data_IF_059384877298
#
_entry.id   IF_059384877298
#
_cell.length_a   1.000
_cell.length_b   1.000
_cell.length_c   1.000
_cell.angle_alpha   90.00
_cell.angle_beta   90.00
_cell.angle_gamma   90.00
#
_symmetry.space_group_name_H-M   'P 1'
#
loop_
_entity.id
_entity.type
_entity.pdbx_description
1 polymer ?
#
# COMPACT_ATOMS: atom_id res chain seq x y z
N UNK A 1 3.15 -20.69 10.43
CA UNK A 1 3.76 -19.23 10.05
C UNK A 1 4.66 -18.86 8.69
N UNK A 2 4.41 -18.82 8.09
CA UNK A 2 5.33 -18.57 6.44
C UNK A 2 6.58 -17.34 6.94
N UNK A 3 7.55 -17.38 6.90
CA UNK A 3 8.55 -16.26 6.76
C UNK A 3 8.96 -16.43 5.57
N UNK A 4 9.36 -14.54 5.23
CA UNK A 4 9.70 -14.09 4.13
C UNK A 4 11.40 -14.70 3.87
N UNK A 5 11.65 -15.76 2.91
CA UNK A 5 12.83 -16.12 2.40
C UNK A 5 13.58 -14.88 2.74
N UNK A 6 14.81 -15.06 3.73
CA UNK A 6 15.55 -14.49 4.17
C UNK A 6 16.72 -13.86 3.58
N UNK A 7 16.81 -14.83 1.76
CA UNK A 7 18.07 -15.19 1.01
C UNK A 7 17.49 -13.67 0.04
N UNK A 8 16.03 -13.20 0.08
CA UNK A 8 15.74 -12.35 -0.92
C UNK A 8 16.45 -11.14 -0.39
N UNK A 9 16.77 -9.92 -1.49
CA UNK A 9 16.93 -8.63 -1.33
C UNK A 9 16.01 -7.79 -0.70
N UNK A 10 16.39 -6.64 -0.03
CA UNK A 10 15.54 -5.74 0.15
C UNK A 10 14.60 -5.72 -0.82
N UNK A 11 13.37 -4.88 -0.34
CA UNK A 11 12.43 -4.28 -1.32
C UNK A 11 12.92 -3.36 -2.40
N UNK A 12 13.15 -3.72 -3.38
CA UNK A 12 13.37 -2.77 -4.14
C UNK A 12 11.81 -1.90 -5.37
N UNK A 13 11.14 -2.67 -5.14
CA UNK A 13 9.64 -2.09 -5.65
C UNK A 13 9.37 -0.65 -4.49
N UNK A 14 9.12 0.69 -5.47
CA UNK A 14 8.51 2.04 -4.97
C UNK A 14 7.13 1.53 -4.86
N UNK A 15 6.91 1.59 -3.77
CA UNK A 15 5.35 1.15 -3.13
C UNK A 15 4.89 2.69 -2.60
N UNK A 16 3.61 2.68 -1.83
CA UNK A 16 3.09 4.10 -1.55
C UNK A 16 3.07 4.07 -0.23
N UNK A 17 4.10 5.10 0.83
CA UNK A 17 4.68 5.21 2.01
C UNK A 17 4.46 6.15 2.64
N UNK A 18 3.80 6.20 3.81
CA UNK A 18 3.57 7.15 5.03
C UNK A 18 4.57 6.26 6.28
N UNK A 19 4.22 7.15 7.12
CA UNK A 19 5.32 7.05 8.45
C UNK A 19 6.86 7.87 8.36
N UNK A 20 7.41 7.70 9.71
CA UNK A 20 8.43 8.44 9.92
C UNK A 20 9.58 7.36 9.16
N UNK A 21 10.29 7.85 8.46
CA UNK A 21 11.49 7.25 7.55
C UNK A 21 12.44 6.55 8.65
N UNK A 22 12.57 6.74 9.61
CA UNK A 22 13.58 6.55 10.63
C UNK A 22 12.70 5.36 12.02
N UNK A 23 11.58 5.35 11.37
CA UNK A 23 10.85 4.35 12.39
C UNK A 23 11.27 2.69 12.14
N UNK A 24 11.70 2.05 13.66
CA UNK A 24 12.23 1.00 13.39
C UNK A 24 12.11 -0.30 12.67
N UNK A 25 10.84 -0.07 12.26
CA UNK A 25 9.84 -1.42 11.68
C UNK A 25 9.35 -0.85 10.41
N UNK A 26 9.79 -1.62 9.08
CA UNK A 26 8.83 -1.34 7.85
C UNK A 26 7.24 -2.16 7.97
N UNK A 27 6.45 -2.23 7.72
CA UNK A 27 5.16 -2.52 7.01
C UNK A 27 5.42 -2.40 5.69
N UNK A 28 5.00 -4.14 5.30
CA UNK A 28 4.76 -3.58 3.94
C UNK A 28 3.08 -4.38 3.83
N UNK A 29 2.23 -3.93 3.02
CA UNK A 29 0.76 -4.55 2.81
C UNK A 29 0.75 -4.72 1.08
N UNK A 30 0.39 -5.79 0.84
CA UNK A 30 0.40 -6.01 -0.67
C UNK A 30 -1.36 -6.64 -0.86
N UNK A 31 -1.84 -5.36 -1.66
CA UNK A 31 -3.17 -5.23 -1.54
C UNK A 31 -4.05 -5.11 -2.33
N UNK A 32 -5.24 -5.72 -2.87
CA UNK A 32 -6.25 -5.69 -4.56
C UNK A 32 -7.21 -4.67 -3.58
N UNK A 33 -7.06 -3.50 -4.66
CA UNK A 33 -8.22 -2.58 -4.40
C UNK A 33 -9.29 -3.13 -5.06
N UNK A 34 -9.86 -3.98 -5.01
CA UNK A 34 -11.40 -4.52 -5.33
C UNK A 34 -11.40 -5.52 -4.28
N UNK A 35 -10.76 -6.39 -3.67
CA UNK A 35 -10.64 -7.27 -2.96
C UNK A 35 -11.39 -7.02 -1.89
N UNK A 36 -12.54 -7.53 -0.96
CA UNK A 36 -13.41 -7.25 0.33
C UNK A 36 -13.08 -7.21 1.51
N UNK A 37 -11.84 -7.90 1.28
CA UNK A 37 -11.11 -8.30 2.75
C UNK A 37 -9.90 -7.02 2.74
N UNK A 38 -9.58 -6.22 1.88
CA UNK A 38 -8.43 -5.48 1.77
C UNK A 38 -9.38 -4.02 2.35
N UNK A 39 -10.81 -3.72 1.56
CA UNK A 39 -11.61 -2.84 2.10
C UNK A 39 -11.63 -2.89 3.50
N UNK A 40 -12.05 -4.12 4.16
CA UNK A 40 -12.69 -4.27 5.36
C UNK A 40 -11.51 -4.08 6.38
N UNK A 41 -9.76 -4.39 5.76
CA UNK A 41 -8.61 -3.61 6.82
C UNK A 41 -8.42 -2.73 6.78
N UNK A 42 -8.91 -1.36 5.31
CA UNK A 42 -8.72 -0.04 5.57
C UNK A 42 -9.62 0.83 6.18
N UNK A 43 -11.05 0.13 6.14
CA UNK A 43 -11.88 1.13 6.64
C UNK A 43 -12.21 0.78 8.27
N UNK A 44 -11.78 -0.72 8.77
CA UNK A 44 -11.55 -1.17 9.97
C UNK A 44 -10.53 -1.13 10.95
N UNK A 45 -9.68 -1.50 10.27
CA UNK A 45 -8.17 -1.72 11.04
C UNK A 45 -7.29 -0.61 10.74
N UNK A 46 -7.17 0.02 9.00
CA UNK A 46 -6.48 1.10 9.14
C UNK A 46 -6.33 2.24 10.06
N UNK A 47 -7.52 2.90 9.96
CA UNK A 47 -7.06 4.16 10.65
C UNK A 47 -6.37 4.06 12.28
N UNK A 48 -6.84 2.88 13.12
CA UNK A 48 -6.00 2.84 14.21
C UNK A 48 -4.39 2.30 14.09
N UNK A 49 -4.25 1.47 12.84
CA UNK A 49 -2.66 1.46 12.42
C UNK A 49 -2.25 2.61 11.96
N UNK A 50 -2.90 3.61 11.70
CA UNK A 50 -2.40 4.76 11.21
C UNK A 50 -1.89 5.66 12.35
N UNK A 51 -3.22 6.04 13.15
CA UNK A 51 -3.13 6.78 14.30
C UNK A 51 -2.33 6.45 15.39
N UNK A 52 -2.08 4.82 15.71
CA UNK A 52 -1.83 4.85 17.22
C UNK A 52 -0.39 3.83 16.98
N UNK A 53 0.32 3.66 15.60
CA UNK A 53 1.50 2.88 15.22
C UNK A 53 2.20 3.89 14.33
N UNK A 54 1.65 4.11 13.17
CA UNK A 54 2.45 4.73 12.05
C UNK A 54 2.59 6.66 12.56
N UNK A 55 1.60 7.34 13.65
CA UNK A 55 1.78 8.77 13.62
C UNK A 55 2.56 8.67 14.74
N UNK A 56 2.95 7.16 15.83
CA UNK A 56 4.04 7.70 16.97
C UNK A 56 5.08 7.27 16.63
N UNK A 57 5.64 6.70 15.36
CA UNK A 57 6.94 6.56 14.85
C UNK A 57 7.32 4.99 15.27
N UNK A 58 6.38 4.61 15.66
CA UNK A 58 6.50 2.73 15.55
C UNK A 58 6.68 1.84 14.04
N UNK A 59 5.86 2.41 13.61
CA UNK A 59 6.36 1.95 12.22
C UNK A 59 6.33 2.94 10.83
N UNK A 60 6.54 2.66 9.58
CA UNK A 60 7.00 2.92 8.47
C UNK A 60 5.68 2.16 8.04
N UNK A 61 4.89 2.23 7.11
CA UNK A 61 4.04 2.01 6.78
C UNK A 61 4.13 2.01 4.60
N UNK A 62 3.96 0.37 3.81
CA UNK A 62 4.57 0.55 2.61
C UNK A 62 2.64 -0.45 1.82
N UNK A 63 2.89 0.33 0.99
CA UNK A 63 1.35 -0.07 0.02
C UNK A 63 2.32 -0.81 -1.18
N UNK A 64 1.76 -1.98 -1.60
CA UNK A 64 1.84 -2.58 -2.93
C UNK A 64 0.27 -3.53 -3.47
N UNK A 65 0.83 -2.67 -4.73
CA UNK A 65 -0.44 -2.98 -5.85
C UNK A 65 -0.46 -4.08 -6.38
N UNK A 66 -1.61 -5.38 -5.57
CA UNK A 66 -1.61 -6.59 -6.60
C UNK A 66 -2.83 -6.69 -7.06
N UNK A 67 -3.07 -5.92 -7.68
CA UNK A 67 -4.40 -6.21 -9.22
C UNK A 67 -4.85 -7.84 -9.62
N UNK A 68 -5.33 -8.40 -9.04
CA UNK A 68 -5.69 -9.57 -9.52
C UNK A 68 -7.65 -9.55 -9.68
N UNK A 69 -8.13 -9.14 -9.30
CA UNK A 69 -9.56 -8.79 -9.56
C UNK A 69 -9.65 -7.86 -11.13
N UNK A 70 -10.83 -8.21 -11.95
CA UNK A 70 -10.56 -7.35 -13.06
C UNK A 70 -10.59 -6.04 -12.92
N UNK A 71 -11.10 -5.17 -12.12
CA UNK A 71 -11.26 -3.74 -12.19
C UNK A 71 -10.11 -3.25 -11.28
N UNK A 72 -9.20 -4.21 -10.41
CA UNK A 72 -8.50 -3.58 -9.45
C UNK A 72 -7.31 -3.12 -10.37
N UNK A 73 -6.71 -3.23 -11.89
CA UNK A 73 -5.89 -2.49 -12.92
C UNK A 73 -6.09 -1.38 -13.38
N UNK A 74 -7.69 -0.63 -13.67
CA UNK A 74 -7.77 0.44 -13.19
C UNK A 74 -7.52 1.07 -11.79
N UNK A 75 -7.92 1.10 -11.04
CA UNK A 75 -7.73 1.26 -9.44
C UNK A 75 -6.19 1.39 -9.17
N UNK A 76 -5.52 0.91 -9.43
CA UNK A 76 -3.85 0.82 -9.32
C UNK A 76 -3.67 2.27 -10.02
N UNK A 77 -3.81 1.59 -11.03
CA UNK A 77 -3.10 3.11 -11.78
C UNK A 77 -4.10 4.27 -11.36
N UNK A 78 -5.10 4.28 -10.93
CA UNK A 78 -5.81 5.50 -10.79
C UNK A 78 -5.30 6.46 -8.86
N UNK A 79 -4.67 5.29 -8.77
CA UNK A 79 -4.04 5.38 -7.34
C UNK A 79 -2.70 5.50 -7.36
N UNK A 80 -2.36 5.12 -8.38
CA UNK A 80 -0.56 5.82 -8.75
C UNK A 80 -0.63 7.12 -9.46
N UNK A 81 -1.66 7.57 -10.61
CA UNK A 81 -1.95 8.79 -10.69
C UNK A 81 -2.06 9.80 -9.93
N UNK A 82 -3.11 9.56 -8.88
CA UNK A 82 -3.36 10.42 -7.74
C UNK A 82 -2.21 10.28 -7.15
N UNK A 83 -1.07 9.75 -6.77
CA UNK A 83 0.55 10.04 -6.08
C UNK A 83 1.36 10.68 -6.72
N UNK A 84 1.05 10.80 -8.57
CA UNK A 84 1.86 12.48 -9.30
C UNK A 84 1.16 13.17 -8.50
N UNK A 85 -0.06 13.54 -7.88
CA UNK A 85 -0.87 14.58 -7.76
C UNK A 85 -0.26 15.12 -5.51
N UNK A 86 0.54 14.46 -4.99
CA UNK A 86 0.50 14.13 -3.87
C UNK A 86 -0.85 13.57 -3.07
N UNK A 87 -1.61 12.87 -3.59
CA UNK A 87 -2.86 12.97 -3.21
C UNK A 87 -3.37 10.71 -3.47
N UNK A 88 -1.84 10.35 -2.78
CA UNK A 88 -2.39 9.27 -2.96
C UNK A 88 -3.63 8.49 -1.62
N UNK A 89 -3.05 9.22 -0.62
CA UNK A 89 -3.74 8.70 0.39
C UNK A 89 -5.61 8.80 0.92
N UNK A 90 -5.85 10.32 0.15
CA UNK A 90 -7.22 10.48 -0.25
C UNK A 90 -7.79 9.70 -1.13
N UNK A 91 -6.95 9.45 -2.41
CA UNK A 91 -7.42 8.20 -3.35
C UNK A 91 -7.87 7.03 -2.34
N UNK A 92 -6.79 5.97 -1.91
CA UNK A 92 -6.68 5.25 -1.72
C UNK A 92 -8.10 4.97 -0.30
N UNK A 93 -8.43 6.19 0.19
CA UNK A 93 -9.43 6.03 1.14
C UNK A 93 -10.77 6.11 0.36
N UNK A 94 -10.61 7.01 -0.77
CA UNK A 94 -11.99 7.30 -1.40
C UNK A 94 -12.17 5.96 -2.21
N UNK A 95 -11.24 4.99 -2.95
CA UNK A 95 -11.50 3.94 -3.94
C UNK A 95 -12.30 2.60 -2.65
N UNK A 96 -11.67 2.84 -1.25
CA UNK A 96 -12.39 1.58 -0.60
C UNK A 96 -13.74 2.04 -0.22
N UNK A 97 -13.53 3.22 0.29
CA UNK A 97 -15.20 3.78 0.50
C UNK A 97 -16.32 3.68 -0.57
N UNK A 98 -15.76 3.81 -2.17
CA UNK A 98 -16.66 3.38 -3.05
C UNK A 98 -16.59 2.21 -4.01
N UNK A 99 -15.82 1.47 -3.45
CA UNK A 99 -15.65 0.24 -3.68
C UNK A 99 -17.16 -0.47 -4.64
N UNK A 100 -18.12 -0.43 -3.75
CA UNK A 100 -19.48 -1.35 -4.01
C UNK A 100 -20.13 0.12 -5.42
N UNK A 101 -19.43 0.83 -6.27
CA UNK A 101 -19.48 1.17 -6.97
C UNK A 101 -18.78 0.77 -8.34
N UNK A 102 -17.25 0.59 -8.11
CA UNK A 102 -16.75 0.36 -9.27
C UNK A 102 -16.03 -0.92 -9.66
N UNK A 103 -16.55 -1.74 -8.32
CA UNK A 103 -15.74 -3.14 -8.60
C UNK A 103 -16.79 -4.05 -9.90
N UNK A 104 -16.45 -5.05 -9.55
CA UNK A 104 -16.73 -5.65 -11.48
C UNK A 104 -18.37 -6.06 -11.33
N UNK A 105 -18.87 -6.48 -9.69
CA UNK A 105 -20.39 -7.16 -9.70
C UNK A 105 -20.56 -4.98 -9.95
N UNK A 106 -20.38 -4.11 -10.01
CA UNK A 106 -21.63 -2.75 -9.90
C UNK A 106 -20.79 -2.60 -11.68
N UNK A 107 -19.87 -2.72 -12.76
CA UNK A 107 -19.03 -2.02 -13.97
C UNK A 107 -18.11 -2.93 -14.34
N UNK A 108 -18.90 -2.90 -15.38
CA UNK A 108 -17.09 -3.03 -16.54
C UNK A 108 -16.25 -2.01 -16.70
N UNK A 109 -16.60 -0.96 -16.62
CA UNK A 109 -16.19 0.43 -16.89
C UNK A 109 -15.49 1.47 -15.56
N UNK A 110 -14.67 0.95 -14.62
CA UNK A 110 -14.22 1.35 -13.55
C UNK A 110 -14.27 2.65 -13.30
N UNK A 111 -13.59 3.07 -14.53
CA UNK A 111 -12.63 4.28 -14.55
C UNK A 111 -13.78 5.74 -13.92
N UNK A 112 -14.49 5.39 -14.62
CA UNK A 112 -16.15 6.76 -14.21
C UNK A 112 -16.25 6.77 -12.95
N UNK A 113 -16.71 5.76 -12.37
CA UNK A 113 -17.09 5.83 -10.73
C UNK A 113 -16.02 6.26 -9.70
N UNK A 114 -14.41 5.75 -10.50
CA UNK A 114 -13.21 5.97 -9.44
C UNK A 114 -12.85 7.85 -9.81
N UNK A 115 -13.22 7.89 -11.28
CA UNK A 115 -12.78 9.78 -11.28
C UNK A 115 -14.00 10.64 -10.45
N UNK A 116 -15.23 10.31 -9.96
CA UNK A 116 -16.06 10.40 -9.44
C UNK A 116 -16.16 10.50 -8.19
N UNK A 117 -14.68 9.68 -7.69
CA UNK A 117 -14.48 9.52 -6.08
C UNK A 117 -13.06 10.11 -6.00
N UNK A 118 -12.60 10.45 -6.93
CA UNK A 118 -11.39 11.38 -6.63
C UNK A 118 -11.49 12.53 -6.80
N UNK A 119 -13.22 13.46 -7.65
CA UNK A 119 -13.15 14.61 -7.44
C UNK A 119 -13.79 15.09 -5.95
N UNK A 120 -14.31 13.80 -6.06
CA UNK A 120 -14.70 13.82 -4.10
C UNK A 120 -13.76 14.48 -2.77
N UNK A 121 -12.27 13.72 -3.11
CA UNK A 121 -10.73 14.20 -2.98
C UNK A 121 -9.98 15.77 -3.25
N UNK A 122 -10.46 16.37 -4.14
CA UNK A 122 -10.10 17.29 -4.90
C UNK A 122 -9.04 16.63 -6.08
N UNK A 123 -8.89 15.94 -6.34
CA UNK A 123 -8.06 15.08 -7.18
C UNK A 123 -8.30 16.14 -8.67
N UNK A 124 -7.12 16.33 -9.44
CA UNK A 124 -7.37 16.93 -10.88
C UNK A 124 -7.88 15.50 -11.76
N UNK A 125 -9.31 15.17 -12.07
CA UNK A 125 -9.81 14.67 -12.36
C UNK A 125 -9.34 14.63 -13.91
N UNK A 126 -8.85 15.03 -14.57
CA UNK A 126 -8.44 15.86 -16.15
C UNK A 126 -6.96 14.81 -16.25
N UNK A 127 -6.12 15.35 -15.31
CA UNK A 127 -4.71 14.85 -15.47
C UNK A 127 -4.71 13.32 -15.13
N UNK A 128 -5.85 12.58 -14.16
CA UNK A 128 -6.11 11.45 -13.77
C UNK A 128 -6.35 10.88 -14.72
N UNK A 129 -7.33 11.13 -15.53
CA UNK A 129 -7.85 10.35 -16.62
C UNK A 129 -6.67 9.99 -17.51
N UNK A 130 -6.36 11.01 -17.78
CA UNK A 130 -5.44 11.06 -18.99
C UNK A 130 -3.99 9.83 -18.67
N UNK A 131 -3.77 10.01 -17.21
CA UNK A 131 -2.60 9.36 -16.62
C UNK A 131 -3.24 7.63 -16.67
N UNK A 132 -4.02 7.52 -16.37
CA UNK A 132 -5.12 6.37 -16.62
C UNK A 132 -5.07 5.63 -17.65
N UNK A 133 -5.60 6.06 -18.80
CA UNK A 133 -5.55 6.03 -19.49
C UNK A 133 -4.24 5.25 -20.96
N UNK A 134 -3.30 6.33 -20.43
CA UNK A 134 -1.95 6.23 -20.74
C UNK A 134 -1.00 5.05 -20.31
N UNK A 135 -1.89 4.39 -19.06
CA UNK A 135 -0.99 3.56 -18.33
C UNK A 135 0.42 4.02 -17.53
N UNK A 136 0.41 5.39 -17.60
CA UNK A 136 1.43 5.64 -17.23
C UNK A 136 2.55 4.85 -16.16
N UNK A 137 1.70 4.41 -15.00
CA UNK A 137 2.05 3.88 -14.14
C UNK A 137 2.53 2.23 -14.00
N UNK A 138 2.20 1.75 -15.40
CA UNK A 138 1.83 0.06 -15.65
C UNK A 138 3.17 -0.81 -15.23
N UNK A 139 4.20 -0.03 -15.54
CA UNK A 139 5.18 -1.17 -14.81
C UNK A 139 5.50 -0.79 -13.88
N UNK A 140 5.04 0.04 -13.02
CA UNK A 140 5.39 0.10 -11.07
C UNK A 140 4.69 -0.65 -10.46
N UNK A 141 3.38 -0.76 -11.18
CA UNK A 141 1.83 -2.11 -10.53
C UNK A 141 2.62 -3.34 -11.45
N UNK A 142 3.13 -3.71 -12.04
CA UNK A 142 3.65 -4.78 -12.70
C UNK A 142 5.56 -5.18 -11.39
N UNK A 143 5.55 -4.26 -10.93
CA UNK A 143 7.12 -4.75 -10.34
C UNK A 143 6.23 -4.52 -8.98
N UNK A 144 5.60 -4.15 -8.41
CA UNK A 144 4.35 -4.56 -6.78
C UNK A 144 3.96 -5.95 -7.12
N UNK A 145 3.60 -6.24 -7.85
CA UNK A 145 3.48 -8.27 -8.44
C UNK A 145 4.77 -8.98 -8.93
N UNK A 146 5.35 -8.76 -9.16
CA UNK A 146 7.40 -9.45 -9.28
C UNK A 146 7.43 -9.43 -7.65
N UNK A 147 6.92 -8.63 -6.56
CA UNK A 147 7.10 -8.72 -5.26
C UNK A 147 6.70 -9.25 -4.62
N UNK A 148 5.50 -9.15 -4.59
CA UNK A 148 4.09 -9.96 -3.96
C UNK A 148 4.78 -11.56 -4.50
N UNK A 149 4.89 -11.67 -5.93
CA UNK A 149 5.55 -13.68 -5.60
C UNK A 149 6.93 -13.35 -5.34
N UNK A 150 7.95 -12.62 -5.11
CA UNK A 150 9.13 -12.90 -4.60
C UNK A 150 8.91 -13.55 -3.49
N UNK A 151 7.60 -12.68 -2.62
CA UNK A 151 7.76 -12.72 -1.48
C UNK A 151 7.02 -14.15 -0.72
N UNK A 152 6.16 -15.05 -1.87
CA UNK A 152 5.45 -16.00 -1.82
C UNK A 152 3.76 -15.27 -0.60
N UNK A 153 3.61 -14.15 -1.68
CA UNK A 153 1.91 -13.74 -1.56
C UNK A 153 1.13 -14.01 -2.23
N UNK A 154 -0.04 -14.85 -1.85
CA UNK A 154 -1.13 -15.35 -2.12
C UNK A 154 -2.50 -15.23 -2.31
N UNK A 155 -2.88 -14.36 -1.31
CA UNK A 155 -3.50 -13.67 -1.12
C UNK A 155 -4.24 -12.42 -0.79
N UNK A 156 -4.90 -11.63 -0.55
CA UNK A 156 -5.07 -9.96 -0.43
C UNK A 156 -6.02 -9.66 0.69
N UNK A 157 -5.50 -8.88 1.68
CA UNK A 157 -4.29 -8.30 2.03
C UNK A 157 -3.46 -9.30 2.75
N UNK A 158 -2.25 -9.05 2.18
CA UNK A 158 -1.06 -10.12 3.45
C UNK A 158 -0.19 -8.63 3.72
N UNK A 159 0.01 -8.68 4.96
CA UNK A 159 1.36 -7.99 5.43
C UNK A 159 2.29 -8.96 5.75
N UNK A 160 3.44 -7.88 5.62
CA UNK A 160 4.78 -8.49 6.12
C UNK A 160 5.34 -7.67 7.21
N UNK A 161 5.17 -8.50 7.94
CA UNK A 161 6.07 -7.66 9.82
C UNK A 161 6.93 -8.71 9.72
N UNK A 162 8.13 -7.51 10.35
CA UNK A 162 9.10 -8.16 10.89
C UNK A 162 9.71 -9.82 10.46
N UNK A 163 9.54 -9.53 8.67
CA UNK A 163 10.06 -10.86 8.04
C UNK A 163 8.80 -11.82 8.33
N UNK A 164 7.43 -11.58 9.03
CA UNK A 164 6.62 -12.76 8.92
C UNK A 164 5.77 -12.64 8.09
N UNK A 165 4.86 -13.70 7.10
CA UNK A 165 3.69 -13.23 6.21
C UNK A 165 2.76 -13.91 6.79
N UNK A 166 1.67 -12.58 7.03
CA UNK A 166 0.07 -12.35 7.23
C UNK A 166 -0.65 -12.28 6.07
N UNK A 167 -1.27 -13.45 5.52
CA UNK A 167 -2.68 -13.43 4.87
C UNK A 167 -3.88 -12.80 5.78
N UNK A 168 -4.70 -12.13 5.13
CA UNK A 168 -6.25 -11.64 5.52
C UNK A 168 -5.89 -10.60 6.00
N UNK A 169 -7.46 -9.95 6.46
CA UNK A 169 -7.82 -8.75 6.94
C UNK A 169 -7.31 -8.90 8.46
N UNK A 170 -6.73 -8.31 9.19
CA UNK A 170 -6.61 -8.89 10.97
C UNK A 170 -6.99 -7.81 11.40
N UNK A 171 -7.82 -7.71 12.22
CA UNK A 171 -7.97 -6.80 13.57
C UNK A 171 -6.79 -6.03 14.12
N UNK A 172 -7.02 -4.74 14.75
CA UNK A 172 -5.71 -3.85 15.28
C UNK A 172 -4.91 -4.92 15.87
N UNK A 173 -5.60 -5.13 17.22
CA UNK A 173 -4.72 -6.42 18.63
C UNK A 173 -3.81 -7.40 17.99
N UNK A 174 -3.91 -7.98 17.00
CA UNK A 174 -3.38 -8.83 16.39
C UNK A 174 -1.99 -8.15 15.40
N UNK A 175 -2.78 -7.22 14.78
CA UNK A 175 -1.98 -6.55 13.97
C UNK A 175 -0.61 -5.96 14.90
N UNK A 176 -1.38 -5.53 16.15
CA UNK A 176 -0.39 -4.75 17.32
C UNK A 176 0.68 -5.57 17.50
N UNK A 177 0.46 -7.09 17.87
CA UNK A 177 1.40 -7.68 18.68
C UNK A 177 2.32 -8.24 17.57
N UNK A 178 2.17 -8.41 16.26
CA UNK A 178 3.35 -8.25 15.36
C UNK A 178 4.15 -6.91 15.29
N UNK A 179 3.54 -6.36 15.46
CA UNK A 179 4.72 -4.78 15.36
C UNK A 179 5.15 -4.93 16.94
N UNK A 180 4.72 -4.89 18.22
CA UNK A 180 5.77 -5.33 19.14
C UNK A 180 6.51 -5.98 19.06
N UNK A 181 6.04 -7.33 18.77
CA UNK A 181 7.64 -8.19 18.19
C UNK A 181 8.62 -7.66 17.58
N UNK A 182 8.07 -7.36 16.39
CA UNK A 182 9.04 -6.60 15.20
C UNK A 182 9.64 -5.83 16.08
N UNK A 183 9.50 -4.44 16.94
CA UNK A 183 10.28 -3.80 17.16
C UNK A 183 10.98 -4.34 18.57
N UNK A 184 10.43 -5.17 19.37
CA UNK A 184 11.50 -5.68 20.66
C UNK A 184 12.87 -5.97 20.10
N UNK A 185 12.64 -6.88 18.57
CA UNK A 185 13.65 -7.82 17.64
C UNK A 185 14.56 -6.53 17.52
N UNK A 186 13.75 -5.64 17.08
CA UNK A 186 15.06 -5.20 16.51
C UNK A 186 15.71 -4.12 17.68
N UNK A 187 14.91 -3.61 18.81
CA UNK A 187 15.95 -3.04 20.22
C UNK A 187 16.96 -4.04 20.83
N UNK A 188 16.38 -5.30 20.65
CA UNK A 188 17.41 -6.84 20.77
C UNK A 188 18.46 -6.67 20.11
N UNK A 189 18.63 -6.06 18.75
CA UNK A 189 19.47 -6.05 17.82
C UNK A 189 19.66 -7.53 17.64
N UNK A 190 18.57 -8.65 17.58
CA UNK A 190 18.20 -9.72 16.70
C UNK A 190 17.21 -9.87 15.76
N UNK A 191 16.97 -8.49 15.30
CA UNK A 191 16.28 -8.71 13.82
C UNK A 191 17.09 -8.24 12.72
N UNK A 192 17.18 -8.90 12.14
CA UNK A 192 17.97 -8.86 10.41
C UNK A 192 16.78 -7.45 9.53
N UNK A 193 18.00 -6.69 9.21
CA UNK A 193 17.47 -5.67 8.34
C UNK A 193 16.74 -6.14 7.30
N UNK A 194 15.56 -6.14 6.98
CA UNK A 194 14.82 -6.34 6.22
C UNK A 194 14.43 -4.80 6.03
N UNK A 195 15.44 -3.92 4.98
CA UNK A 195 14.87 -3.20 4.24
C UNK A 195 15.48 -1.57 5.13
N UNK A 196 16.57 -1.43 5.45
CA UNK A 196 16.89 0.14 5.41
C UNK A 196 16.93 0.78 4.15
N UNK A 197 16.18 2.22 4.39
CA UNK A 197 15.98 2.94 2.85
C UNK A 197 17.00 2.89 2.60
N UNK A 198 17.50 2.49 0.67
CA UNK A 198 18.17 4.14 0.27
C UNK A 198 18.03 5.22 0.21
N UNK A 199 18.45 6.24 0.58
CA UNK A 199 18.36 7.73 1.11
C UNK A 199 18.35 7.78 -0.28
N UNK A 200 17.23 8.27 -1.12
CA UNK A 200 16.91 9.10 -2.11
C UNK A 200 17.87 10.15 -1.95
N UNK A 201 18.04 11.18 -3.49
CA UNK A 201 18.77 12.52 -3.35
C UNK A 201 17.74 13.74 -2.88
N UNK A 202 18.48 14.39 -2.18
CA UNK A 202 17.87 15.34 -1.68
C UNK A 202 16.64 16.47 -2.53
N UNK A 203 15.50 16.45 -2.35
CA UNK A 203 14.27 17.18 -3.03
C UNK A 203 15.10 18.63 -3.06
N UNK A 204 15.49 19.14 -4.45
CA UNK A 204 16.42 20.51 -4.99
C UNK A 204 15.43 21.61 -4.24
N UNK A 205 15.78 22.36 -3.26
CA UNK A 205 15.46 23.50 -3.10
C UNK A 205 14.86 24.02 -4.59
N UNK A 206 13.72 24.41 -4.22
CA UNK A 206 12.89 25.81 -5.01
C UNK A 206 13.54 26.74 -4.54
N UNK A 207 14.09 27.39 -5.51
CA UNK A 207 14.95 28.63 -5.89
C UNK A 207 13.56 29.21 -6.41
N UNK A 208 13.40 30.82 -5.79
CA UNK A 208 12.31 31.96 -6.10
C UNK A 208 12.44 32.23 -7.41
#
# INVERSE_FOLDING_TARGET
>A
MTEVDPTLPPVDAVGYVIGDPSAPVEVLEFADWECGACAQFATLTAPDVKQRLVETGQIRFRIMDVPWHTNSWTASLAAACANDQGKFWEMHDALYNTQDRWNTLATNNPLKPIVAAARGVGIDTRALEQCVEARTHQASVQSHLKEAEARGVRATPTFIIGGKVIPGAIGYDRFKAYVDTAVAAVRSGAGSSVGAPVSGPPAGAVVR
#
